data_IF_158693176423
#
_entry.id   IF_158693176423
#
_cell.length_a   1.000
_cell.length_b   1.000
_cell.length_c   1.000
_cell.angle_alpha   90.00
_cell.angle_beta   90.00
_cell.angle_gamma   90.00
#
_symmetry.space_group_name_H-M   'P 1'
#
loop_
_entity.id
_entity.type
_entity.pdbx_description
1 polymer ?
#
# COMPACT_ATOMS: atom_id res chain seq x y z
N UNK A 1 0.13 -2.87 -31.87
CA UNK A 1 1.46 -2.63 -30.82
C UNK A 1 1.55 -3.90 -30.72
N UNK A 2 2.85 -4.75 -30.67
CA UNK A 2 3.45 -5.41 -29.79
C UNK A 2 4.32 -4.92 -29.17
N UNK A 3 4.79 -5.29 -27.87
CA UNK A 3 6.05 -5.21 -26.82
C UNK A 3 6.37 -6.36 -26.27
N UNK A 4 7.87 -6.68 -26.71
CA UNK A 4 8.32 -7.45 -26.08
C UNK A 4 9.64 -7.34 -24.96
N UNK A 5 9.38 -7.55 -23.65
CA UNK A 5 10.14 -7.47 -22.12
C UNK A 5 11.09 -8.54 -22.52
N UNK A 6 12.26 -7.95 -22.80
CA UNK A 6 13.26 -8.90 -22.86
C UNK A 6 14.15 -9.23 -21.46
N UNK A 7 13.86 -7.85 -20.55
CA UNK A 7 14.61 -7.91 -19.50
C UNK A 7 13.75 -7.57 -18.67
N UNK A 8 13.52 -7.41 -17.16
CA UNK A 8 13.22 -6.69 -16.28
C UNK A 8 13.09 -6.48 -14.77
N UNK A 9 14.74 -6.91 -14.86
CA UNK A 9 15.52 -6.45 -13.67
C UNK A 9 16.50 -5.19 -13.78
N UNK A 10 16.83 -4.48 -12.22
CA UNK A 10 17.33 -3.54 -12.62
C UNK A 10 18.93 -3.67 -12.77
N UNK A 11 19.39 -2.41 -13.61
CA UNK A 11 21.26 -2.42 -14.24
C UNK A 11 22.00 -3.70 -14.17
N UNK A 12 21.81 -4.07 -12.85
CA UNK A 12 22.68 -5.54 -12.66
C UNK A 12 22.10 -6.53 -13.42
N UNK A 13 21.29 -7.11 -13.47
CA UNK A 13 20.06 -8.30 -13.43
C UNK A 13 19.62 -8.68 -11.82
N UNK A 14 18.70 -9.99 -11.81
CA UNK A 14 18.22 -10.09 -10.58
C UNK A 14 18.83 -11.63 -10.41
N UNK A 15 19.66 -12.38 -9.66
CA UNK A 15 20.11 -11.68 -8.55
C UNK A 15 21.15 -10.37 -8.77
N UNK A 16 21.34 -9.89 -8.21
CA UNK A 16 22.37 -8.46 -8.06
C UNK A 16 24.11 -9.33 -8.07
N UNK A 17 24.48 -8.95 -9.13
CA UNK A 17 25.87 -9.60 -9.25
C UNK A 17 26.83 -9.04 -7.73
N UNK A 18 27.49 -10.01 -6.94
CA UNK A 18 28.23 -10.36 -5.90
C UNK A 18 27.14 -9.47 -4.85
N UNK A 19 26.08 -9.90 -4.92
CA UNK A 19 25.01 -9.49 -3.40
C UNK A 19 24.73 -10.83 -2.69
N UNK A 20 25.45 -10.72 -1.64
CA UNK A 20 25.19 -11.80 -0.41
C UNK A 20 23.63 -12.01 0.13
N UNK A 21 22.78 -11.10 -0.11
CA UNK A 21 21.71 -11.31 0.36
C UNK A 21 20.85 -12.29 0.05
N UNK A 22 19.63 -12.77 1.04
CA UNK A 22 19.01 -13.99 1.10
C UNK A 22 18.20 -14.09 -0.14
N UNK A 23 17.85 -13.14 -0.38
CA UNK A 23 16.99 -12.91 -1.92
C UNK A 23 17.73 -13.08 -3.24
N UNK A 24 18.98 -12.50 -3.69
CA UNK A 24 19.70 -12.82 -4.46
C UNK A 24 20.71 -14.32 -4.13
N UNK A 25 21.12 -14.66 -2.77
CA UNK A 25 21.52 -16.51 -2.74
C UNK A 25 20.01 -17.61 -3.18
N UNK A 26 18.89 -16.68 -3.41
CA UNK A 26 17.62 -18.39 -3.58
C UNK A 26 17.63 -18.19 -5.42
N UNK A 27 18.40 -17.32 -6.35
CA UNK A 27 18.00 -16.99 -7.49
C UNK A 27 19.57 -17.73 -8.55
N UNK A 28 19.04 -18.54 -9.70
CA UNK A 28 20.65 -18.50 -10.06
C UNK A 28 20.74 -17.80 -10.93
N UNK A 29 21.84 -17.51 -11.20
CA UNK A 29 22.78 -15.71 -12.24
C UNK A 29 21.84 -16.07 -13.47
N UNK A 30 21.26 -14.99 -13.80
CA UNK A 30 20.64 -14.25 -15.14
C UNK A 30 18.97 -14.83 -14.91
N UNK A 31 18.87 -15.52 -13.72
CA UNK A 31 17.32 -15.47 -13.49
C UNK A 31 16.30 -14.20 -13.86
N UNK A 32 16.60 -12.90 -13.57
CA UNK A 32 16.08 -11.62 -14.60
C UNK A 32 17.48 -10.82 -15.29
N UNK A 33 17.13 -10.34 -16.35
CA UNK A 33 18.03 -9.84 -16.98
C UNK A 33 17.52 -8.35 -16.68
N UNK A 34 18.75 -7.58 -17.31
CA UNK A 34 18.47 -5.97 -17.02
C UNK A 34 17.28 -5.56 -17.76
N UNK A 35 16.65 -4.44 -17.64
CA UNK A 35 15.30 -4.01 -18.13
C UNK A 35 15.45 -3.63 -19.75
N UNK A 36 15.02 -4.18 -20.36
CA UNK A 36 14.95 -4.24 -21.74
C UNK A 36 13.74 -4.43 -22.68
N UNK A 37 13.50 -3.65 -23.33
CA UNK A 37 11.77 -3.42 -23.70
C UNK A 37 11.74 -3.35 -25.38
N UNK A 38 11.26 -4.09 -26.32
CA UNK A 38 11.26 -4.15 -27.56
C UNK A 38 9.89 -3.73 -27.88
N UNK A 39 9.58 -2.33 -28.77
CA UNK A 39 8.50 -1.94 -29.33
C UNK A 39 7.99 -2.14 -30.94
N UNK A 40 7.48 -2.83 -31.16
CA UNK A 40 6.80 -3.03 -32.80
C UNK A 40 5.84 -2.87 -32.91
N UNK A 41 5.53 -2.00 -34.18
CA UNK A 41 3.99 -1.63 -34.59
C UNK A 41 3.83 -2.84 -35.84
N UNK A 42 4.81 -3.44 -36.55
CA UNK A 42 4.26 -4.21 -37.85
C UNK A 42 3.94 -5.75 -37.12
N UNK A 43 3.18 -6.77 -37.59
CA UNK A 43 2.67 -7.88 -37.60
C UNK A 43 3.98 -9.04 -38.01
N UNK A 44 4.93 -8.94 -37.21
CA UNK A 44 6.62 -9.58 -37.89
C UNK A 44 6.01 -10.95 -37.18
N UNK A 45 5.68 -12.15 -37.94
CA UNK A 45 5.95 -13.28 -37.10
C UNK A 45 7.30 -13.63 -36.07
N UNK A 46 7.01 -12.87 -34.72
CA UNK A 46 8.03 -13.89 -33.74
C UNK A 46 8.79 -14.90 -33.90
N UNK A 47 8.70 -15.90 -34.48
CA UNK A 47 9.23 -16.96 -34.72
C UNK A 47 10.48 -17.44 -33.78
N UNK A 48 10.05 -17.29 -32.81
CA UNK A 48 10.88 -17.79 -31.28
C UNK A 48 10.52 -19.11 -31.14
N UNK A 49 10.29 -20.52 -31.49
CA UNK A 49 9.79 -21.49 -31.31
C UNK A 49 10.98 -22.00 -30.08
N UNK A 50 10.43 -22.05 -28.84
CA UNK A 50 10.88 -22.77 -27.86
C UNK A 50 10.23 -24.10 -27.48
N UNK A 51 10.90 -24.63 -28.39
CA UNK A 51 10.66 -26.48 -28.18
C UNK A 51 12.21 -26.75 -28.27
N UNK A 52 12.38 -27.26 -27.10
CA UNK A 52 13.71 -28.20 -26.95
C UNK A 52 13.25 -28.25 -25.49
N UNK A 53 13.19 -29.96 -24.70
CA UNK A 53 13.57 -30.35 -23.39
C UNK A 53 14.98 -30.28 -23.50
N UNK A 54 15.45 -30.65 -22.66
CA UNK A 54 17.04 -30.73 -22.26
C UNK A 54 17.56 -32.21 -22.66
N UNK A 55 18.35 -32.72 -23.49
CA UNK A 55 18.79 -34.14 -23.69
C UNK A 55 20.54 -33.91 -22.92
N UNK A 56 20.81 -34.10 -21.58
CA UNK A 56 22.26 -34.74 -21.17
C UNK A 56 23.12 -35.09 -22.78
N UNK A 57 23.97 -33.87 -22.57
CA UNK A 57 25.31 -34.49 -23.10
C UNK A 57 26.18 -33.19 -22.55
N UNK A 58 27.62 -34.02 -22.13
CA UNK A 58 28.85 -33.28 -21.51
C UNK A 58 29.64 -32.04 -22.27
N UNK A 59 30.11 -31.25 -21.86
CA UNK A 59 30.87 -30.32 -21.72
C UNK A 59 32.21 -30.11 -22.61
N UNK A 60 32.41 -29.24 -23.66
CA UNK A 60 33.86 -29.23 -23.97
C UNK A 60 34.24 -27.58 -23.80
N UNK A 61 35.75 -27.57 -23.08
CA UNK A 61 36.31 -26.46 -22.68
C UNK A 61 36.43 -25.17 -23.73
N UNK A 62 36.89 -23.87 -22.71
CA UNK A 62 37.51 -22.90 -23.02
C UNK A 62 37.67 -22.42 -24.86
N UNK A 63 36.63 -21.91 -25.65
CA UNK A 63 37.52 -21.01 -26.92
C UNK A 63 37.14 -19.32 -26.78
N UNK A 64 38.23 -18.76 -26.78
CA UNK A 64 38.43 -17.61 -26.74
C UNK A 64 37.27 -17.00 -28.49
N UNK A 65 36.60 -15.89 -28.36
CA UNK A 65 36.51 -15.85 -29.36
C UNK A 65 35.17 -14.46 -29.63
N UNK A 66 35.15 -13.35 -29.72
CA UNK A 66 34.33 -12.69 -30.86
C UNK A 66 32.74 -12.12 -30.22
N UNK A 67 32.71 -11.19 -29.46
CA UNK A 67 31.17 -10.58 -29.23
C UNK A 67 30.26 -10.91 -30.71
N UNK A 68 29.01 -11.35 -30.68
CA UNK A 68 28.65 -11.33 -31.43
C UNK A 68 27.95 -9.83 -32.10
N UNK A 69 28.12 -9.17 -32.99
CA UNK A 69 27.80 -7.72 -33.87
C UNK A 69 26.22 -7.71 -33.96
N UNK A 70 25.94 -6.35 -33.56
CA UNK A 70 24.44 -5.86 -33.98
C UNK A 70 23.74 -6.45 -35.20
N UNK A 71 23.22 -7.37 -34.73
CA UNK A 71 21.82 -7.51 -35.58
C UNK A 71 20.90 -7.11 -35.59
N UNK A 72 20.56 -6.25 -36.63
CA UNK A 72 19.39 -5.74 -38.07
C UNK A 72 18.20 -5.55 -36.56
N UNK A 73 18.68 -4.11 -36.65
CA UNK A 73 16.88 -3.38 -36.40
C UNK A 73 16.18 -3.27 -37.70
N UNK A 74 15.40 -4.08 -37.30
CA UNK A 74 14.18 -4.37 -37.99
C UNK A 74 13.75 -2.93 -38.27
N UNK A 75 13.25 -2.22 -39.44
CA UNK A 75 12.70 -0.42 -39.63
C UNK A 75 11.28 -0.67 -38.45
N UNK A 76 11.80 0.47 -37.39
CA UNK A 76 10.03 0.36 -36.88
C UNK A 76 10.21 0.09 -35.43
N UNK A 77 11.14 -0.59 -34.96
CA UNK A 77 11.50 -1.13 -33.63
C UNK A 77 11.97 -0.13 -32.48
N UNK A 78 11.75 -0.05 -31.69
CA UNK A 78 12.48 0.89 -30.64
C UNK A 78 12.52 -0.03 -29.06
N UNK A 79 14.20 0.31 -28.58
CA UNK A 79 14.68 -0.08 -27.45
C UNK A 79 14.18 0.41 -26.59
N UNK A 80 13.75 0.34 -24.99
CA UNK A 80 13.80 1.28 -23.84
C UNK A 80 14.33 0.28 -22.92
N UNK A 81 14.56 1.06 -21.77
CA UNK A 81 15.33 2.36 -21.71
C UNK A 81 15.63 3.36 -22.74
N UNK A 82 15.02 4.54 -22.92
CA UNK A 82 15.88 5.55 -23.85
C UNK A 82 17.20 6.04 -23.39
N UNK A 83 18.36 5.63 -23.81
CA UNK A 83 19.56 6.97 -23.09
C UNK A 83 19.37 8.22 -23.20
N UNK A 84 19.97 9.17 -21.89
CA UNK A 84 19.56 10.27 -22.37
C UNK A 84 20.79 10.53 -23.67
N UNK A 85 20.27 11.19 -24.22
CA UNK A 85 20.75 12.02 -25.98
C UNK A 85 20.69 10.98 -27.23
N UNK A 86 20.06 9.53 -26.72
CA UNK A 86 19.64 9.25 -27.93
C UNK A 86 18.56 9.77 -28.85
N UNK A 87 18.95 9.84 -30.08
CA UNK A 87 17.81 10.43 -31.10
C UNK A 87 16.78 9.35 -31.63
N UNK A 88 15.61 10.23 -31.00
CA UNK A 88 14.12 9.17 -30.86
C UNK A 88 13.86 9.11 -32.80
N UNK A 89 14.02 7.08 -32.82
CA UNK A 89 13.49 7.16 -33.93
C UNK A 89 12.74 7.62 -34.93
N UNK A 90 13.17 7.96 -36.17
CA UNK A 90 12.34 8.51 -37.05
C UNK A 90 10.78 8.82 -37.37
N UNK A 91 9.97 7.98 -36.80
CA UNK A 91 8.71 7.42 -36.91
C UNK A 91 8.15 7.93 -35.33
N UNK A 92 8.81 8.04 -34.41
CA UNK A 92 8.29 7.94 -32.87
C UNK A 92 8.44 9.41 -32.53
N UNK A 93 7.44 9.52 -31.37
CA UNK A 93 7.51 11.13 -30.47
C UNK A 93 7.99 10.69 -29.44
N UNK A 94 9.26 10.94 -28.85
CA UNK A 94 8.77 11.32 -27.50
C UNK A 94 9.11 12.56 -26.76
N UNK A 95 8.44 12.40 -25.61
CA UNK A 95 7.86 13.95 -24.84
C UNK A 95 7.96 13.42 -23.27
N UNK A 96 9.43 14.40 -22.71
CA UNK A 96 9.62 14.14 -20.80
C UNK A 96 8.08 15.11 -20.46
N UNK A 97 7.66 13.45 -19.35
CA UNK A 97 6.80 14.53 -18.57
C UNK A 97 7.39 14.55 -17.10
N UNK A 98 6.29 14.82 -15.94
CA UNK A 98 6.80 14.34 -14.61
C UNK A 98 6.90 13.14 -13.93
N UNK A 99 6.30 12.31 -15.10
CA UNK A 99 6.00 11.03 -14.95
C UNK A 99 7.26 10.03 -15.29
N UNK A 100 8.12 10.63 -16.25
CA UNK A 100 9.07 9.89 -17.19
C UNK A 100 9.07 9.94 -18.72
N UNK A 101 9.20 9.24 -19.40
CA UNK A 101 9.58 9.37 -21.14
C UNK A 101 7.90 8.80 -21.48
N UNK A 102 7.31 9.15 -22.31
CA UNK A 102 6.34 9.09 -23.13
C UNK A 102 6.82 8.94 -24.50
N UNK A 103 6.51 7.79 -24.99
CA UNK A 103 7.07 7.24 -25.79
C UNK A 103 5.32 7.75 -27.16
N UNK A 104 5.21 8.03 -28.19
CA UNK A 104 4.05 7.92 -29.13
C UNK A 104 4.79 7.23 -30.30
N UNK A 105 4.16 6.16 -30.56
CA UNK A 105 4.18 5.42 -32.09
C UNK A 105 3.72 6.20 -32.97
N UNK A 106 4.26 5.55 -34.27
CA UNK A 106 3.04 6.14 -35.50
C UNK A 106 1.37 5.71 -35.47
N UNK A 107 1.25 4.58 -34.94
CA UNK A 107 -0.26 4.30 -34.86
C UNK A 107 -1.00 4.76 -33.69
N UNK A 108 -0.04 6.20 -32.75
CA UNK A 108 -0.60 6.93 -31.94
C UNK A 108 -0.97 5.90 -30.74
N UNK A 109 -0.05 4.59 -30.89
CA UNK A 109 0.17 3.99 -28.69
C UNK A 109 0.98 4.71 -28.07
N UNK A 110 0.71 4.88 -26.47
CA UNK A 110 1.49 5.91 -25.42
C UNK A 110 1.97 4.93 -24.79
N UNK A 111 3.49 4.84 -24.77
CA UNK A 111 4.27 4.25 -24.05
C UNK A 111 5.33 5.30 -22.63
N UNK A 112 4.63 4.88 -21.51
CA UNK A 112 5.44 5.55 -20.79
C UNK A 112 6.05 5.23 -19.87
N UNK A 113 7.75 5.38 -19.86
CA UNK A 113 8.48 4.94 -19.47
C UNK A 113 9.12 5.48 -18.00
N UNK A 114 8.57 5.09 -16.83
CA UNK A 114 8.76 5.94 -15.66
C UNK A 114 10.49 5.47 -14.89
N UNK A 115 11.06 4.82 -15.62
CA UNK A 115 12.34 4.46 -15.06
C UNK A 115 13.24 5.28 -15.74
N UNK A 116 13.16 6.14 -17.06
CA UNK A 116 14.39 6.88 -17.31
C UNK A 116 13.82 8.24 -16.75
N UNK A 117 15.02 8.78 -15.75
CA UNK A 117 15.01 10.36 -14.91
C UNK A 117 14.99 11.17 -15.93
N UNK A 118 13.72 12.06 -14.94
CA UNK A 118 13.10 13.60 -16.04
C UNK A 118 14.26 13.80 -15.84
N UNK A 119 15.10 14.62 -16.94
CA UNK A 119 16.15 15.36 -17.15
C UNK A 119 15.51 16.76 -16.29
N UNK A 120 16.05 16.93 -14.95
CA UNK A 120 15.90 18.29 -14.17
C UNK A 120 16.13 19.03 -15.00
N UNK A 121 14.53 20.24 -14.93
CA UNK A 121 14.71 21.07 -16.05
C UNK A 121 15.64 22.41 -15.23
N UNK A 122 16.01 23.06 -15.85
CA UNK A 122 17.31 24.00 -14.99
C UNK A 122 16.27 24.37 -13.90
N UNK A 123 16.90 25.17 -12.58
CA UNK A 123 16.24 25.81 -11.28
C UNK A 123 16.06 27.13 -12.14
N UNK A 124 15.12 27.57 -12.14
CA UNK A 124 15.13 29.12 -12.50
C UNK A 124 14.71 29.63 -11.03
N UNK A 125 15.30 30.51 -10.52
CA UNK A 125 14.89 31.44 -9.01
C UNK A 125 13.89 31.98 -9.04
N UNK A 126 12.72 31.38 -7.88
CA UNK A 126 12.00 32.10 -7.52
C UNK A 126 11.34 33.58 -7.56
N UNK A 127 9.95 33.55 -7.27
CA UNK A 127 9.41 34.94 -6.72
C UNK A 127 7.71 34.13 -6.43
N UNK A 128 8.00 34.08 -5.02
CA UNK A 128 6.50 33.61 -4.56
C UNK A 128 5.24 34.86 -4.43
N UNK A 129 4.33 34.44 -4.64
CA UNK A 129 3.33 35.23 -3.85
C UNK A 129 2.20 34.20 -3.62
N UNK A 130 1.59 34.25 -2.46
CA UNK A 130 0.37 33.35 -2.01
C UNK A 130 -1.23 33.85 -2.40
N UNK A 131 -1.80 32.91 -2.54
CA UNK A 131 -2.83 32.95 -2.61
C UNK A 131 -4.06 32.84 -4.09
N UNK A 132 -4.68 32.11 -4.18
CA UNK A 132 -5.99 32.18 -4.91
C UNK A 132 -7.00 30.82 -4.48
N UNK A 133 -8.50 31.02 -4.08
CA UNK A 133 -8.87 30.13 -3.89
C UNK A 133 -9.45 28.86 -4.03
N UNK A 134 -9.53 27.85 -3.86
CA UNK A 134 -10.27 26.51 -4.46
C UNK A 134 -11.20 26.93 -4.63
N UNK A 135 -11.50 26.61 -6.26
CA UNK A 135 -12.62 26.47 -7.20
C UNK A 135 -13.09 24.62 -7.29
N UNK A 136 -14.38 24.53 -6.99
CA UNK A 136 -14.94 23.27 -6.95
C UNK A 136 -14.96 22.38 -8.32
N UNK A 137 -15.22 21.28 -8.26
CA UNK A 137 -15.05 20.10 -9.02
C UNK A 137 -15.13 20.25 -10.55
N UNK A 138 -14.42 20.89 -11.05
CA UNK A 138 -14.44 21.22 -12.64
C UNK A 138 -15.18 19.56 -13.83
N UNK A 139 -15.97 20.01 -14.25
CA UNK A 139 -16.85 18.76 -14.99
C UNK A 139 -15.95 17.70 -15.76
N UNK A 140 -16.25 16.84 -15.98
CA UNK A 140 -15.63 15.40 -16.90
C UNK A 140 -15.56 16.22 -18.28
N UNK A 141 -14.34 15.66 -19.09
CA UNK A 141 -14.29 16.22 -20.27
C UNK A 141 -14.85 15.23 -20.91
N UNK A 142 -15.12 15.30 -22.21
CA UNK A 142 -16.11 14.52 -23.48
C UNK A 142 -15.30 13.52 -23.85
N UNK A 143 -15.80 12.35 -24.03
CA UNK A 143 -15.42 11.11 -24.32
C UNK A 143 -14.09 10.90 -25.96
N UNK A 144 -13.29 11.73 -25.85
CA UNK A 144 -12.07 11.68 -26.81
C UNK A 144 -11.26 10.94 -26.11
N UNK A 145 -10.06 9.94 -26.82
CA UNK A 145 -8.80 9.52 -26.31
C UNK A 145 -8.29 10.29 -25.31
N UNK A 146 -8.33 9.90 -23.45
CA UNK A 146 -7.60 11.06 -22.89
C UNK A 146 -6.28 10.76 -22.97
N UNK A 147 -5.38 11.04 -22.61
CA UNK A 147 -4.24 11.48 -22.39
C UNK A 147 -3.39 10.04 -21.56
N UNK A 148 -4.36 8.81 -21.48
CA UNK A 148 -4.16 7.77 -20.83
C UNK A 148 -3.29 6.97 -21.86
N UNK A 149 -1.92 6.43 -21.13
CA UNK A 149 -1.34 5.73 -21.81
C UNK A 149 -1.89 4.18 -22.09
N UNK A 150 -1.27 3.37 -22.86
CA UNK A 150 -1.39 1.99 -23.57
C UNK A 150 -0.62 1.33 -22.89
N UNK A 151 0.78 1.63 -21.98
CA UNK A 151 1.54 0.82 -21.45
C UNK A 151 2.41 1.31 -20.96
N UNK A 152 2.31 1.21 -19.14
CA UNK A 152 3.48 1.99 -18.02
C UNK A 152 4.60 0.99 -18.50
N UNK A 153 5.68 1.26 -17.96
CA UNK A 153 6.82 0.63 -17.54
C UNK A 153 7.54 1.29 -16.23
N UNK A 154 7.21 0.47 -15.01
CA UNK A 154 7.59 1.20 -14.00
C UNK A 154 8.25 0.42 -12.77
N UNK A 155 9.37 0.86 -12.08
CA UNK A 155 9.50 0.47 -10.83
C UNK A 155 8.94 0.40 -9.46
N UNK A 156 8.28 -0.36 -9.57
CA UNK A 156 6.76 -0.65 -8.29
C UNK A 156 7.61 -0.69 -7.08
N UNK A 157 8.83 -1.31 -6.97
CA UNK A 157 9.46 -1.31 -5.73
C UNK A 157 9.96 -0.27 -4.97
N UNK A 158 9.73 0.52 -5.91
CA UNK A 158 10.64 1.78 -5.21
C UNK A 158 9.29 2.91 -4.54
N UNK A 159 8.36 3.08 -5.31
CA UNK A 159 7.57 4.27 -5.12
C UNK A 159 5.92 3.85 -5.97
N UNK A 160 5.59 2.40 -5.14
CA UNK A 160 4.23 2.10 -5.70
C UNK A 160 3.16 3.25 -5.35
N UNK A 161 2.92 4.03 -4.57
CA UNK A 161 2.07 4.97 -4.41
C UNK A 161 2.21 6.14 -5.84
N UNK A 162 3.32 6.43 -6.75
CA UNK A 162 3.02 7.21 -8.20
C UNK A 162 2.23 6.08 -8.83
N UNK A 163 1.64 4.63 -9.24
CA UNK A 163 0.51 4.00 -9.37
C UNK A 163 -0.63 4.85 -9.42
N UNK A 164 -1.07 5.00 -7.96
CA UNK A 164 -1.98 5.58 -7.17
C UNK A 164 -2.49 7.05 -7.87
N UNK A 165 -1.21 7.95 -7.96
CA UNK A 165 -1.35 9.32 -8.32
C UNK A 165 -1.42 9.07 -10.02
N UNK A 166 -0.87 8.30 -10.78
CA UNK A 166 -0.76 8.24 -11.37
C UNK A 166 -2.73 7.77 -12.13
N UNK A 167 -3.12 6.98 -11.53
CA UNK A 167 -4.60 6.56 -11.72
C UNK A 167 -5.57 7.92 -11.60
N UNK A 168 -5.47 8.37 -10.43
CA UNK A 168 -6.01 9.76 -9.71
C UNK A 168 -5.61 10.67 -11.11
N UNK A 169 -4.56 10.83 -11.74
CA UNK A 169 -5.04 11.87 -12.93
C UNK A 169 -5.01 11.37 -13.99
N UNK A 170 -5.62 10.08 -14.50
CA UNK A 170 -5.89 9.49 -15.68
C UNK A 170 -4.93 9.45 -16.74
N UNK A 171 -3.59 9.43 -16.24
CA UNK A 171 -2.56 8.61 -16.85
C UNK A 171 -2.32 7.07 -17.05
N UNK A 172 -2.64 6.58 -16.44
CA UNK A 172 -3.34 5.65 -15.95
C UNK A 172 -4.76 5.11 -15.80
N UNK A 173 -5.31 4.17 -16.91
CA UNK A 173 -7.01 4.07 -16.55
C UNK A 173 -7.22 2.34 -16.49
N UNK A 174 -8.36 1.56 -16.97
CA UNK A 174 -8.57 0.51 -16.89
C UNK A 174 -8.03 -0.53 -18.03
N UNK A 175 -8.02 0.32 -18.96
CA UNK A 175 -7.00 -0.36 -20.47
C UNK A 175 -5.68 -0.35 -20.28
N UNK A 176 -5.14 0.58 -19.36
CA UNK A 176 -3.61 0.67 -19.43
C UNK A 176 -3.25 -0.53 -19.07
N UNK A 177 -1.64 -1.48 -19.52
CA UNK A 177 -1.36 -2.35 -18.54
C UNK A 177 -0.01 -1.28 -18.28
N UNK A 178 -0.17 -2.23 -17.63
CA UNK A 178 1.28 -1.43 -15.98
C UNK A 178 2.40 -2.63 -15.82
N UNK A 179 3.34 -2.44 -16.24
CA UNK A 179 4.51 -3.93 -16.03
C UNK A 179 5.61 -3.12 -15.14
N UNK A 180 5.87 -4.36 -14.19
CA UNK A 180 7.15 -4.13 -13.11
C UNK A 180 8.28 -4.48 -13.58
N UNK A 181 8.77 -3.58 -13.99
CA UNK A 181 10.64 -3.54 -14.26
C UNK A 181 11.25 -2.49 -13.49
N UNK A 182 12.42 -2.86 -13.05
CA UNK A 182 13.50 -2.50 -12.31
C UNK A 182 13.56 -3.60 -10.85
N UNK A 183 13.29 -5.06 -11.12
CA UNK A 183 13.15 -5.36 -10.20
C UNK A 183 14.45 -6.04 -9.48
N UNK A 184 14.03 -5.96 -8.16
CA UNK A 184 15.85 -6.49 -7.92
C UNK A 184 15.46 -7.20 -6.49
N UNK A 185 16.26 -7.40 -5.12
CA UNK A 185 16.34 -8.00 -4.09
C UNK A 185 15.79 -7.13 -3.37
N UNK A 186 15.29 -6.48 -3.57
CA UNK A 186 14.52 -5.18 -2.66
C UNK A 186 12.77 -5.88 -2.46
N UNK A 187 12.60 -6.95 -3.53
CA UNK A 187 11.85 -7.68 -2.97
C UNK A 187 12.49 -9.28 -2.41
N UNK A 188 11.81 -9.82 -1.71
CA UNK A 188 12.48 -11.37 -1.12
C UNK A 188 12.36 -12.80 -2.25
N UNK A 189 11.34 -12.49 -3.23
CA UNK A 189 10.72 -13.69 -3.59
C UNK A 189 10.41 -13.55 -4.84
N UNK A 190 10.33 -13.67 -5.96
CA UNK A 190 9.11 -14.21 -7.04
C UNK A 190 7.80 -14.19 -6.59
N UNK A 191 7.82 -15.00 -5.20
CA UNK A 191 6.22 -15.41 -5.21
C UNK A 191 5.93 -13.74 -4.31
N UNK A 192 6.52 -13.33 -3.85
CA UNK A 192 6.06 -12.22 -2.96
C UNK A 192 6.18 -10.65 -3.90
N UNK A 193 7.08 -10.83 -5.17
CA UNK A 193 6.55 -10.11 -5.86
C UNK A 193 5.34 -9.97 -7.06
N UNK A 194 4.94 -11.21 -7.57
CA UNK A 194 3.69 -11.59 -7.61
C UNK A 194 2.61 -11.05 -7.12
N UNK A 195 2.44 -11.74 -5.45
CA UNK A 195 2.11 -10.97 -4.78
C UNK A 195 1.43 -9.36 -4.70
N UNK A 196 2.55 -8.88 -4.32
CA UNK A 196 2.38 -7.32 -4.27
C UNK A 196 1.74 -6.66 -6.01
N UNK A 197 2.35 -7.22 -7.16
CA UNK A 197 1.91 -7.40 -8.59
C UNK A 197 0.32 -7.55 -8.62
N UNK A 198 0.20 -8.47 -8.12
CA UNK A 198 -2.03 -8.33 -8.23
C UNK A 198 -1.97 -7.60 -6.92
N UNK A 199 -1.98 -7.00 -5.95
CA UNK A 199 -2.23 -6.12 -5.12
C UNK A 199 -2.68 -4.84 -5.68
N UNK A 200 -1.71 -4.36 -6.87
CA UNK A 200 -0.97 -3.65 -7.29
C UNK A 200 -2.00 -3.50 -9.30
N UNK A 201 -2.20 -4.33 -8.98
CA UNK A 201 -2.88 -4.41 -10.50
C UNK A 201 -1.95 -4.55 -11.84
N UNK A 202 -0.42 -4.82 -11.61
CA UNK A 202 0.43 -4.50 -12.71
C UNK A 202 0.84 -6.16 -12.57
N UNK A 203 1.29 -5.96 -13.75
CA UNK A 203 1.70 -7.41 -14.47
C UNK A 203 3.66 -7.59 -14.20
N UNK A 204 4.01 -8.68 -13.87
CA UNK A 204 5.06 -9.32 -13.26
C UNK A 204 5.23 -10.43 -14.25
N UNK A 205 5.58 -10.07 -15.42
CA UNK A 205 6.10 -10.93 -16.31
C UNK A 205 7.45 -11.46 -16.49
N UNK A 206 8.09 -12.38 -16.90
CA UNK A 206 8.63 -13.48 -16.69
C UNK A 206 9.56 -12.55 -18.32
N UNK A 207 11.39 -12.25 -17.97
CA UNK A 207 12.15 -12.10 -19.21
C UNK A 207 11.17 -12.98 -20.31
N UNK A 208 11.68 -12.13 -21.72
CA UNK A 208 11.29 -12.85 -23.50
C UNK A 208 9.40 -12.45 -23.46
N UNK A 209 8.67 -12.18 -21.97
CA UNK A 209 7.45 -12.09 -22.66
C UNK A 209 6.88 -10.77 -23.86
N UNK A 210 5.77 -11.77 -24.32
CA UNK A 210 5.28 -10.53 -25.86
C UNK A 210 3.86 -10.12 -25.13
N UNK A 211 3.49 -8.89 -25.14
CA UNK A 211 2.77 -8.74 -24.73
C UNK A 211 1.78 -7.58 -26.14
N UNK A 212 0.45 -8.28 -26.63
CA UNK A 212 -0.15 -7.69 -27.92
C UNK A 212 -1.38 -6.50 -27.50
N UNK A 213 -0.49 -5.43 -27.28
CA UNK A 213 -1.89 -3.77 -26.95
C UNK A 213 -2.78 -3.90 -27.35
N UNK A 214 -2.94 -4.64 -28.78
CA UNK A 214 -4.31 -4.25 -29.14
C UNK A 214 -5.75 -5.20 -28.43
N UNK A 215 -4.91 -6.17 -27.75
CA UNK A 215 -6.18 -7.31 -26.93
C UNK A 215 -6.30 -6.55 -25.68
N UNK A 216 -7.36 -6.89 -25.03
CA UNK A 216 -7.80 -6.66 -23.95
C UNK A 216 -6.95 -6.83 -22.98
N UNK A 217 -6.96 -5.60 -22.15
CA UNK A 217 -6.28 -5.64 -20.13
C UNK A 217 -6.44 -6.75 -19.98
N UNK A 218 -5.39 -7.58 -19.61
CA UNK A 218 -5.72 -8.72 -18.43
C UNK A 218 -6.75 -8.61 -17.28
N UNK A 219 -7.66 -9.06 -17.34
CA UNK A 219 -8.76 -8.93 -16.09
C UNK A 219 -7.88 -8.43 -14.53
N UNK A 220 -8.02 -7.61 -14.20
CA UNK A 220 -7.08 -7.41 -12.66
C UNK A 220 -7.99 -8.47 -11.52
N UNK A 221 -7.46 -9.19 -10.74
CA UNK A 221 -7.58 -10.10 -9.50
C UNK A 221 -8.85 -9.00 -8.99
N UNK A 222 -9.53 -9.94 -8.36
CA UNK A 222 -10.58 -9.45 -7.51
C UNK A 222 -9.77 -9.22 -6.15
N UNK A 223 -10.08 -7.81 -5.18
CA UNK A 223 -10.08 -7.78 -4.01
C UNK A 223 -10.40 -7.57 -3.41
N UNK A 224 -9.81 -8.69 -2.09
CA UNK A 224 -11.50 -9.03 -0.97
C UNK A 224 -11.56 -7.43 -0.42
N UNK A 225 -12.71 -7.57 -0.51
CA UNK A 225 -13.78 -6.08 -0.05
C UNK A 225 -12.89 -5.63 1.72
N UNK A 226 -12.90 -6.96 2.44
CA UNK A 226 -12.75 -6.39 3.73
C UNK A 226 -11.35 -7.41 4.28
N UNK A 227 -10.34 -6.99 4.64
CA UNK A 227 -9.25 -7.67 5.20
C UNK A 227 -8.97 -7.02 6.29
N UNK A 228 -8.80 -8.14 7.21
CA UNK A 228 -8.00 -7.75 8.93
C UNK A 228 -6.45 -8.47 9.49
N UNK A 229 -5.87 -7.42 9.19
CA UNK A 229 -4.65 -7.94 9.45
C UNK A 229 -4.17 -7.17 10.80
N UNK A 230 -3.92 -8.86 11.26
CA UNK A 230 -3.70 -9.30 12.74
C UNK A 230 -1.87 -9.00 13.45
N UNK A 231 -1.50 -8.22 14.58
CA UNK A 231 -0.40 -8.56 14.66
C UNK A 231 0.36 -7.99 16.09
N UNK A 232 1.61 -8.25 16.45
CA UNK A 232 2.14 -7.78 17.83
C UNK A 232 2.85 -6.21 17.31
N UNK A 233 3.53 -5.38 18.57
CA UNK A 233 3.49 -4.30 18.19
C UNK A 233 4.23 -4.08 17.43
N UNK A 234 5.01 -3.13 16.37
CA UNK A 234 6.30 -3.76 15.37
C UNK A 234 6.20 -4.86 14.47
N UNK A 235 5.02 -5.17 14.74
CA UNK A 235 5.68 -6.84 13.40
C UNK A 235 5.50 -6.19 12.39
N UNK A 236 5.18 -4.84 11.42
CA UNK A 236 4.90 -4.49 10.30
C UNK A 236 3.37 -4.37 9.65
N UNK A 237 2.33 -4.84 10.67
CA UNK A 237 1.16 -4.84 9.85
C UNK A 237 0.53 -3.43 9.36
N UNK A 238 0.91 -2.11 10.13
CA UNK A 238 0.36 -1.02 9.46
C UNK A 238 1.21 -0.45 8.00
N UNK A 239 2.76 -1.43 7.60
CA UNK A 239 3.28 -1.37 6.64
C UNK A 239 2.56 -2.69 5.78
N UNK A 240 2.27 -3.15 5.79
CA UNK A 240 1.35 -4.18 5.18
C UNK A 240 0.53 -3.51 4.82
N UNK A 241 -0.42 -2.80 5.26
CA UNK A 241 -1.59 -2.21 5.14
C UNK A 241 -1.49 -1.03 4.28
N UNK A 242 -0.63 -0.31 4.14
CA UNK A 242 -0.22 0.94 3.58
C UNK A 242 0.02 0.35 2.16
N UNK A 243 0.93 -0.87 2.07
CA UNK A 243 1.82 -1.41 0.60
C UNK A 243 0.34 -2.15 0.13
N UNK A 244 -0.80 -2.59 0.75
CA UNK A 244 -2.33 -3.57 0.32
C UNK A 244 -2.97 -1.91 -0.58
N UNK A 245 -3.09 -0.68 -0.12
CA UNK A 245 -3.67 0.09 -0.70
C UNK A 245 -2.33 1.28 -1.76
N UNK A 246 -1.36 1.39 -1.47
CA UNK A 246 -0.50 2.04 -2.38
C UNK A 246 -0.37 2.31 -4.42
N UNK A 247 -0.94 1.69 -4.12
CA UNK A 247 -1.63 2.27 -5.88
C UNK A 247 -2.93 2.03 -6.25
N UNK A 248 -3.88 2.24 -5.06
CA UNK A 248 -5.19 3.05 -5.35
C UNK A 248 -5.12 4.55 -5.60
N UNK A 249 -6.01 5.00 -6.73
CA UNK A 249 -6.30 6.29 -6.83
C UNK A 249 -6.34 7.25 -5.30
N UNK A 250 -7.24 6.63 -4.60
CA UNK A 250 -7.64 7.91 -3.27
C UNK A 250 -8.08 6.76 -2.23
N UNK A 251 -7.35 6.68 -1.05
CA UNK A 251 -7.26 6.07 0.38
C UNK A 251 -7.83 7.26 1.36
N UNK A 252 -8.77 6.59 2.21
CA UNK A 252 -9.07 7.19 3.04
C UNK A 252 -8.68 6.93 4.60
N UNK A 253 -7.16 7.17 5.32
CA UNK A 253 -6.66 7.06 6.17
C UNK A 253 -7.32 7.09 7.05
N UNK A 254 -7.66 6.51 8.53
CA UNK A 254 -8.16 6.45 9.35
C UNK A 254 -7.36 6.35 10.90
N UNK A 255 -6.99 7.79 11.40
CA UNK A 255 -6.36 7.49 12.87
C UNK A 255 -7.51 7.20 13.81
N UNK A 256 -7.67 6.33 14.70
CA UNK A 256 -8.82 5.85 15.71
C UNK A 256 -8.11 6.39 17.29
N UNK A 257 -6.54 6.74 17.54
CA UNK A 257 -5.79 7.09 18.89
C UNK A 257 -6.12 8.50 18.69
N UNK A 258 -5.95 9.03 20.03
CA UNK A 258 -5.33 10.32 20.44
C UNK A 258 -4.75 11.23 19.76
N UNK A 259 -4.57 12.34 18.83
CA UNK A 259 -3.58 13.69 18.13
C UNK A 259 -2.55 13.73 18.83
N UNK A 260 -2.32 13.29 20.34
CA UNK A 260 -0.91 13.07 20.52
C UNK A 260 -0.43 14.17 21.30
N UNK A 261 -1.37 15.21 21.81
CA UNK A 261 -1.48 16.16 22.74
C UNK A 261 -1.34 15.86 24.12
N UNK A 262 0.93 16.10 24.47
CA UNK A 262 0.94 15.52 25.51
C UNK A 262 2.04 14.29 25.82
N UNK A 263 2.53 13.85 24.64
CA UNK A 263 3.39 12.83 24.32
C UNK A 263 4.11 12.76 23.02
N UNK A 264 5.01 13.06 23.77
CA UNK A 264 6.03 13.03 22.86
C UNK A 264 6.66 12.29 21.84
N UNK A 265 6.44 10.68 22.60
CA UNK A 265 6.57 9.70 21.68
C UNK A 265 5.85 9.21 20.57
N UNK A 266 4.58 9.66 21.18
CA UNK A 266 3.06 9.20 20.29
C UNK A 266 3.04 10.38 19.53
N UNK A 267 3.16 11.67 19.70
CA UNK A 267 3.63 12.56 18.44
C UNK A 267 4.46 12.23 17.39
N UNK A 268 5.80 11.77 18.31
CA UNK A 268 6.44 11.29 16.49
C UNK A 268 6.38 10.51 16.00
N UNK A 269 5.29 9.15 16.72
CA UNK A 269 4.99 8.18 15.87
C UNK A 269 3.78 8.13 15.10
N UNK A 270 3.38 9.84 15.40
CA UNK A 270 1.95 9.66 14.49
C UNK A 270 2.76 10.43 13.00
N UNK A 271 3.51 11.62 13.26
CA UNK A 271 4.17 12.00 12.55
C UNK A 271 5.28 11.07 11.31
N UNK A 272 5.94 10.34 11.97
CA UNK A 272 5.98 8.92 11.05
C UNK A 272 5.62 8.11 10.46
N UNK A 273 4.03 8.17 10.95
CA UNK A 273 3.40 7.63 9.85
C UNK A 273 2.88 8.18 8.96
N UNK A 274 2.66 9.24 9.24
CA UNK A 274 1.99 10.75 8.17
C UNK A 274 3.07 10.98 7.40
N UNK A 275 4.46 11.07 7.24
CA UNK A 275 5.39 11.14 6.85
C UNK A 275 5.41 9.93 5.42
N UNK A 276 4.76 8.49 5.83
CA UNK A 276 5.26 7.45 4.79
C UNK A 276 3.79 7.49 3.95
N UNK A 277 3.34 8.32 4.60
CA UNK A 277 1.75 8.13 3.40
C UNK A 277 1.96 9.13 2.34
N UNK A 278 0.86 8.31 0.97
CA UNK A 278 1.43 9.27 -0.15
C UNK A 278 0.47 10.34 0.15
N UNK A 279 0.68 12.00 -0.59
CA UNK A 279 0.18 12.77 -0.40
C UNK A 279 -1.23 13.18 -0.42
N UNK A 280 -1.66 12.33 -1.82
CA UNK A 280 -2.85 12.30 -2.34
C UNK A 280 -3.88 11.32 -1.41
N UNK A 281 -3.65 10.92 -0.06
CA UNK A 281 -4.48 10.03 0.49
C UNK A 281 -5.19 11.57 1.73
N UNK A 282 -6.64 10.98 1.48
CA UNK A 282 -7.14 11.89 2.72
C UNK A 282 -6.81 11.30 4.16
N UNK A 283 -6.87 12.22 5.22
CA UNK A 283 -6.92 11.29 6.70
C UNK A 283 -8.38 11.70 7.25
N UNK A 284 -8.88 11.02 8.00
CA UNK A 284 -9.84 11.57 8.97
C UNK A 284 -9.79 10.72 10.49
N UNK A 285 -9.23 11.77 11.34
CA UNK A 285 -9.20 11.49 12.99
C UNK A 285 -11.15 11.64 13.63
N UNK A 286 -11.35 10.15 13.72
CA UNK A 286 -12.47 9.64 14.11
C UNK A 286 -12.52 8.40 14.84
N UNK A 287 -13.40 7.83 16.04
CA UNK A 287 -13.73 7.13 16.48
C UNK A 287 -15.57 6.46 16.03
N UNK A 288 -16.03 7.25 15.15
CA UNK A 288 -17.25 6.66 14.43
C UNK A 288 -16.87 6.07 13.35
N UNK A 289 -16.38 4.81 13.39
CA UNK A 289 -15.78 3.56 11.90
C UNK A 289 -17.14 3.26 11.42
N UNK A 290 -18.27 2.93 12.51
CA UNK A 290 -19.61 2.31 11.73
C UNK A 290 -19.88 3.38 10.47
N UNK A 291 -19.86 4.48 11.15
CA UNK A 291 -20.73 5.81 10.38
C UNK A 291 -19.77 5.81 8.92
N UNK A 292 -18.64 6.32 9.55
CA UNK A 292 -17.62 5.45 7.84
C UNK A 292 -17.73 4.46 6.74
N UNK A 293 -18.01 3.13 7.45
CA UNK A 293 -18.10 2.26 6.68
C UNK A 293 -19.49 1.98 5.92
N UNK A 294 -20.60 2.85 7.04
CA UNK A 294 -21.94 2.77 5.74
C UNK A 294 -22.00 3.61 4.74
N UNK A 295 -20.96 4.53 4.68
CA UNK A 295 -21.34 5.98 4.09
C UNK A 295 -20.29 5.59 2.29
N UNK A 296 -20.73 5.33 1.46
CA UNK A 296 -20.19 5.20 0.27
C UNK A 296 -18.80 6.15 0.02
N UNK A 297 -17.52 5.68 -0.40
CA UNK A 297 -16.69 6.68 -0.27
C UNK A 297 -15.04 5.34 -0.97
N UNK A 298 -14.13 6.38 -1.18
CA UNK A 298 -12.78 5.74 -1.25
C UNK A 298 -12.61 4.75 -0.15
N UNK A 299 -11.43 3.54 -0.66
CA UNK A 299 -11.31 2.51 0.28
C UNK A 299 -11.00 3.20 1.61
N UNK A 300 -10.76 2.25 2.88
CA UNK A 300 -10.50 3.00 4.05
C UNK A 300 -9.49 2.10 4.51
N UNK A 301 -8.31 2.92 5.02
CA UNK A 301 -7.57 2.09 5.98
C UNK A 301 -7.48 2.86 7.19
N UNK A 302 -7.99 1.36 7.74
CA UNK A 302 -8.21 2.24 9.60
C UNK A 302 -6.67 1.07 10.01
N UNK A 303 -6.33 2.44 10.59
CA UNK A 303 -4.80 1.73 11.47
C UNK A 303 -4.94 1.88 13.16
N UNK A 304 -5.33 0.99 13.84
CA UNK A 304 -5.56 0.76 15.00
C UNK A 304 -7.17 0.08 15.27
N UNK A 305 -7.00 -0.80 15.49
CA UNK A 305 -8.52 -0.95 16.01
C UNK A 305 -8.35 -1.21 17.61
N UNK A 306 -6.89 -1.22 18.35
CA UNK A 306 -6.38 -1.47 19.79
C UNK A 306 -6.71 0.18 20.05
N UNK A 307 -6.33 1.19 19.38
CA UNK A 307 -6.48 2.46 20.09
C UNK A 307 -7.63 3.04 19.67
N UNK A 308 -8.96 2.14 18.89
CA UNK A 308 -10.34 2.74 18.65
C UNK A 308 -10.83 1.73 19.89
N UNK A 309 -10.56 0.53 20.53
CA UNK A 309 -10.94 -0.11 21.53
C UNK A 309 -10.78 0.43 22.72
N UNK A 310 -9.98 1.39 22.88
CA UNK A 310 -9.12 2.33 24.34
C UNK A 310 -9.91 3.83 23.86
N UNK A 311 -10.24 3.95 23.22
CA UNK A 311 -10.83 5.44 22.98
C UNK A 311 -12.41 5.37 23.05
N UNK A 312 -12.97 4.16 22.92
CA UNK A 312 -14.65 3.88 23.21
C UNK A 312 -14.47 3.07 25.01
N UNK A 313 -13.62 3.04 25.46
CA UNK A 313 -13.62 2.49 27.30
C UNK A 313 -13.50 3.80 27.86
N UNK A 314 -12.52 4.96 27.05
CA UNK A 314 -12.31 6.26 27.22
C UNK A 314 -13.74 7.35 27.65
N UNK A 315 -14.11 6.72 26.17
CA UNK A 315 -15.73 7.81 26.13
C UNK A 315 -16.93 7.31 26.63
N UNK A 316 -17.02 6.20 27.49
CA UNK A 316 -17.43 5.95 28.31
C UNK A 316 -16.99 5.13 29.84
N UNK A 317 -16.54 5.87 29.83
CA UNK A 317 -15.88 5.46 31.35
C UNK A 317 -15.62 4.25 32.05
N UNK A 318 -15.38 3.20 31.34
CA UNK A 318 -15.31 1.89 31.21
C UNK A 318 -14.31 1.13 31.53
N UNK A 319 -13.05 1.62 32.37
CA UNK A 319 -12.01 1.52 32.19
C UNK A 319 -12.50 0.92 34.21
N UNK A 320 -11.96 -0.62 34.55
CA UNK A 320 -12.47 -0.23 35.91
C UNK A 320 -11.49 0.70 36.84
N UNK A 321 -11.80 0.92 37.97
CA UNK A 321 -11.05 1.43 38.81
C UNK A 321 -10.01 0.79 39.61
N UNK A 322 -8.42 1.84 39.72
CA UNK A 322 -7.06 1.14 39.84
C UNK A 322 -7.76 0.68 41.74
N UNK A 323 -7.46 -0.37 42.19
CA UNK A 323 -7.64 0.08 43.77
C UNK A 323 -6.98 -0.02 44.44
N UNK A 324 -5.81 0.25 43.61
CA UNK A 324 -4.15 0.85 44.73
C UNK A 324 -4.42 2.35 44.52
N UNK A 325 -5.43 2.89 43.71
CA UNK A 325 -5.04 4.26 43.33
C UNK A 325 -6.54 4.56 43.43
N UNK A 326 -7.41 5.03 44.15
CA UNK A 326 -8.71 5.55 43.88
C UNK A 326 -9.04 6.77 43.60
N UNK A 327 -7.88 7.51 44.15
CA UNK A 327 -7.77 9.52 43.67
C UNK A 327 -7.51 9.79 42.78
N UNK A 328 -7.26 8.75 41.62
CA UNK A 328 -6.64 8.92 39.85
C UNK A 328 -8.04 9.71 39.29
N UNK A 329 -9.30 9.62 39.77
CA UNK A 329 -10.84 9.90 39.07
C UNK A 329 -11.12 11.25 38.89
N UNK A 330 -10.70 12.26 39.45
CA UNK A 330 -10.84 13.41 40.11
C UNK A 330 -9.81 14.59 39.86
N UNK A 331 -8.67 14.44 39.18
CA UNK A 331 -8.12 15.35 38.81
C UNK A 331 -7.65 16.29 37.56
N UNK A 332 -9.06 17.25 37.68
CA UNK A 332 -9.31 18.04 36.68
C UNK A 332 -10.07 19.39 37.15
N UNK A 333 -9.52 20.18 38.42
CA UNK A 333 -10.70 20.76 39.18
C UNK A 333 -9.34 22.07 39.69
N UNK A 334 -9.04 22.88 39.39
CA UNK A 334 -8.24 23.82 39.57
C UNK A 334 -8.24 24.52 41.23
N UNK A 335 -7.07 24.62 42.18
CA UNK A 335 -6.84 25.54 42.78
C UNK A 335 -8.28 26.80 43.44
N UNK A 336 -8.36 26.37 44.79
CA UNK A 336 -8.38 27.53 45.38
C UNK A 336 -9.92 27.60 46.67
N UNK A 337 -9.56 27.78 47.96
CA UNK A 337 -10.79 28.47 48.34
C UNK A 337 -10.39 27.68 49.89
N UNK A 338 -10.41 28.49 51.00
CA UNK A 338 -10.21 28.21 52.36
C UNK A 338 -11.34 27.87 52.80
N UNK A 339 -11.67 27.02 53.95
CA UNK A 339 -12.26 27.03 54.94
C UNK A 339 -13.65 26.88 55.54
N UNK A 340 -14.24 25.78 55.85
CA UNK A 340 -15.63 25.39 56.16
C UNK A 340 -16.09 24.59 57.14
N UNK A 341 -15.72 23.96 58.41
CA UNK A 341 -16.61 23.08 59.19
C UNK A 341 -16.71 21.97 58.72
N UNK A 342 -16.29 21.18 59.45
CA UNK A 342 -16.90 19.87 59.83
C UNK A 342 -18.31 19.34 60.48
N UNK A 343 -19.19 19.01 59.66
CA UNK A 343 -20.42 18.08 59.93
C UNK A 343 -20.16 16.61 60.12
N UNK A 344 -20.34 15.93 60.95
CA UNK A 344 -20.65 14.33 61.17
C UNK A 344 -21.81 14.08 61.11
N UNK A 345 -22.29 13.57 59.78
CA UNK A 345 -23.38 12.13 60.42
C UNK A 345 -24.17 12.30 58.96
N UNK A 346 -23.51 11.20 57.71
CA UNK A 346 -24.71 11.12 56.97
C UNK A 346 -24.56 9.71 56.26
N UNK A 347 -24.92 9.01 56.85
CA UNK A 347 -25.12 7.49 55.91
C UNK A 347 -24.56 7.49 54.72
N UNK A 348 -24.07 6.82 54.32
CA UNK A 348 -22.98 6.07 53.42
C UNK A 348 -23.73 4.64 53.07
N UNK A 349 -24.98 4.86 52.32
CA UNK A 349 -25.29 3.86 51.16
C UNK A 349 -24.18 3.57 50.05
N UNK A 350 -23.60 2.72 50.37
CA UNK A 350 -22.93 1.83 49.32
C UNK A 350 -23.59 1.44 48.09
N UNK A 351 -23.33 2.57 47.46
CA UNK A 351 -23.71 2.21 46.14
C UNK A 351 -22.42 2.55 44.76
N UNK A 352 -21.47 1.68 45.67
CA UNK A 352 -20.07 2.00 44.58
C UNK A 352 -19.81 0.40 43.87
N UNK A 353 -20.74 0.46 42.85
CA UNK A 353 -20.79 -0.98 42.17
C UNK A 353 -20.96 -0.70 40.31
N UNK A 354 -22.14 0.46 39.99
CA UNK A 354 -22.85 0.32 38.98
C UNK A 354 -22.22 1.41 37.81
N UNK A 355 -20.53 1.89 38.20
CA UNK A 355 -20.60 2.80 37.19
C UNK A 355 -19.81 1.54 35.99
N UNK A 356 -19.39 0.83 36.61
CA UNK A 356 -18.44 0.05 35.59
C UNK A 356 -19.09 -0.95 34.52
N UNK A 357 -20.63 -1.31 35.02
CA UNK A 357 -21.26 -2.52 34.29
C UNK A 357 -21.73 -1.72 33.18
N UNK A 358 -22.29 -0.56 33.31
CA UNK A 358 -23.06 0.52 32.25
C UNK A 358 -21.93 0.78 31.18
N UNK A 359 -21.05 1.55 31.54
CA UNK A 359 -19.60 1.30 30.95
C UNK A 359 -19.27 0.40 29.71
N UNK A 360 -19.22 -1.35 30.37
CA UNK A 360 -18.86 -2.36 29.33
C UNK A 360 -19.97 -2.39 28.79
N UNK A 361 -21.20 -2.33 28.88
CA UNK A 361 -22.31 -2.75 28.08
C UNK A 361 -22.40 -1.48 27.07
N UNK A 362 -22.15 -0.34 26.66
CA UNK A 362 -21.80 0.94 26.22
C UNK A 362 -20.83 0.36 24.73
N UNK A 363 -19.91 -0.32 25.59
CA UNK A 363 -18.57 -0.71 24.96
C UNK A 363 -18.85 -1.38 24.01
N UNK A 364 -19.79 -2.59 24.90
CA UNK A 364 -20.32 -3.66 23.57
C UNK A 364 -21.16 -3.48 23.05
N UNK A 365 -22.02 -2.69 23.12
CA UNK A 365 -22.99 -1.63 21.97
C UNK A 365 -22.29 -1.64 20.44
N UNK A 366 -20.88 -0.43 20.97
CA UNK A 366 -20.18 -0.27 20.16
C UNK A 366 -19.53 -0.82 19.39
N UNK A 367 -19.00 -2.45 20.00
CA UNK A 367 -18.43 -3.06 18.76
C UNK A 367 -19.31 -4.29 17.86
N UNK A 368 -20.94 -3.99 18.44
CA UNK A 368 -21.63 -4.79 17.86
C UNK A 368 -22.07 -3.96 16.84
N UNK A 369 -21.90 -2.55 16.89
CA UNK A 369 -22.62 -1.55 15.84
C UNK A 369 -21.25 -1.66 14.47
N UNK A 370 -19.92 -1.54 14.88
CA UNK A 370 -18.59 -1.97 14.21
C UNK A 370 -18.98 -2.83 13.15
N UNK A 371 -19.33 -4.41 14.09
CA UNK A 371 -19.26 -5.45 13.47
C UNK A 371 -20.49 -5.67 12.50
N UNK A 372 -21.55 -5.10 12.64
CA UNK A 372 -22.67 -4.73 11.77
C UNK A 372 -22.36 -4.23 10.01
N UNK A 373 -21.56 -2.69 10.98
CA UNK A 373 -21.22 -1.86 9.20
C UNK A 373 -19.85 -2.67 8.85
N UNK A 374 -18.87 -3.27 9.59
CA UNK A 374 -18.19 -4.30 8.84
C UNK A 374 -19.08 -5.44 7.72
N UNK A 375 -19.90 -5.96 8.42
CA UNK A 375 -20.79 -6.72 7.41
C UNK A 375 -21.20 -6.58 6.09
N UNK A 376 -21.73 -5.10 6.62
CA UNK A 376 -22.88 -4.52 5.38
C UNK A 376 -21.95 -3.69 4.53
N UNK A 377 -20.99 -3.48 4.79
CA UNK A 377 -19.67 -1.81 3.95
C UNK A 377 -19.72 -3.17 2.57
N UNK A 378 -19.99 -2.16 1.98
CA UNK A 378 -19.50 -1.77 0.36
C UNK A 378 -18.19 -1.53 -0.15
N UNK A 379 -17.54 -0.83 0.71
CA UNK A 379 -15.95 -0.29 0.47
C UNK A 379 -15.24 -1.17 0.70
N UNK A 380 -14.35 -1.22 0.00
CA UNK A 380 -13.13 -1.71 0.38
C UNK A 380 -12.75 -1.37 1.71
N UNK A 381 -11.78 -1.90 2.70
CA UNK A 381 -11.72 -1.94 3.93
C UNK A 381 -10.21 -2.76 3.98
N UNK A 382 -9.37 -2.15 4.52
CA UNK A 382 -8.04 -2.65 5.44
C UNK A 382 -8.14 -2.08 6.66
N UNK A 383 -8.15 -3.00 7.93
CA UNK A 383 -8.21 -2.89 9.14
C UNK A 383 -7.01 -3.38 9.96
N UNK A 384 -6.59 -2.40 10.72
CA UNK A 384 -5.19 -3.06 11.41
C UNK A 384 -5.44 -3.51 12.92
N UNK A 385 -5.40 -4.26 13.74
CA UNK A 385 -5.43 -4.77 15.14
C UNK A 385 -4.08 -5.78 15.93
N UNK A 386 -4.35 -5.29 16.61
CA UNK A 386 -3.51 -5.48 17.92
C UNK A 386 -3.95 -7.86 18.28
N UNK A 387 -2.93 -8.46 18.04
CA UNK A 387 -3.08 -9.73 18.53
C UNK A 387 -2.61 -9.47 20.06
N UNK A 388 -3.17 -8.78 21.08
CA UNK A 388 -2.97 -8.72 22.64
C UNK A 388 -2.76 -9.89 23.25
N UNK A 389 -3.30 -11.27 22.57
CA UNK A 389 -3.64 -12.50 23.29
C UNK A 389 -2.59 -13.36 23.26
N UNK A 390 -1.61 -13.24 22.09
CA UNK A 390 -0.11 -14.30 22.40
C UNK A 390 0.70 -13.54 23.09
N UNK A 391 0.54 -12.32 23.86
CA UNK A 391 1.13 -11.52 24.74
C UNK A 391 1.44 -12.15 26.44
N UNK A 392 2.13 -11.50 27.07
CA UNK A 392 1.84 -11.83 28.52
C UNK A 392 0.53 -11.29 29.16
N UNK A 393 -0.09 -12.00 29.79
CA UNK A 393 -1.34 -11.71 30.49
C UNK A 393 -0.81 -10.63 31.53
N UNK A 394 -1.84 -9.04 31.08
CA UNK A 394 -1.66 -7.82 31.97
C UNK A 394 -2.11 -8.34 33.22
N UNK A 395 -1.33 -6.98 34.31
CA UNK A 395 -0.91 -7.14 36.09
C UNK A 395 -2.33 -6.76 36.41
N UNK A 396 -2.65 -5.22 35.49
CA UNK A 396 -3.82 -4.47 35.93
C UNK A 396 -4.96 -5.56 34.88
N UNK A 397 -6.81 -4.93 36.04
CA UNK A 397 -7.59 -5.60 35.49
C UNK A 397 -7.99 -4.74 34.11
N UNK A 398 -7.79 -3.35 33.99
CA UNK A 398 -8.04 -3.02 33.02
C UNK A 398 -7.26 -3.18 31.60
N UNK A 399 -5.88 -3.85 31.73
CA UNK A 399 -5.30 -4.56 30.54
C UNK A 399 -5.52 -5.47 30.05
N UNK A 400 -6.47 -6.45 31.25
CA UNK A 400 -7.05 -7.86 31.09
C UNK A 400 -8.72 -7.50 30.32
N UNK A 401 -9.36 -6.69 30.54
CA UNK A 401 -10.29 -6.20 30.22
C UNK A 401 -10.27 -5.81 28.41
N UNK A 402 -9.16 -4.79 28.53
CA UNK A 402 -8.90 -4.68 27.17
C UNK A 402 -8.37 -5.59 26.43
N UNK A 403 -7.59 -6.42 26.73
CA UNK A 403 -7.10 -7.67 25.78
C UNK A 403 -8.46 -8.08 25.60
N UNK A 404 -9.16 -8.88 26.64
CA UNK A 404 -10.60 -9.89 26.36
C UNK A 404 -11.51 -9.15 25.27
N UNK A 405 -11.60 -7.86 25.78
CA UNK A 405 -12.76 -6.92 24.73
C UNK A 405 -11.96 -7.02 23.34
N UNK A 406 -11.17 -6.65 22.92
CA UNK A 406 -10.15 -6.60 21.62
C UNK A 406 -10.08 -8.21 20.88
N UNK A 407 -9.68 -8.64 21.53
CA UNK A 407 -9.52 -10.20 21.61
C UNK A 407 -10.49 -10.76 20.29
N UNK A 408 -12.17 -10.71 21.30
CA UNK A 408 -13.54 -11.03 21.50
C UNK A 408 -13.85 -10.13 19.79
N UNK A 409 -13.22 -8.73 19.86
CA UNK A 409 -13.97 -8.22 18.56
C UNK A 409 -12.93 -8.62 17.40
N UNK A 410 -11.69 -9.16 17.55
CA UNK A 410 -10.94 -9.35 16.61
C UNK A 410 -11.21 -10.54 15.94
N UNK A 411 -11.96 -11.48 16.93
CA UNK A 411 -12.92 -12.81 16.42
C UNK A 411 -13.83 -12.62 15.58
N UNK A 412 -14.51 -11.66 15.84
CA UNK A 412 -15.94 -11.18 15.08
C UNK A 412 -15.75 -10.67 14.23
N UNK A 413 -14.60 -9.64 14.14
CA UNK A 413 -14.44 -9.09 12.53
C UNK A 413 -13.88 -10.11 11.86
N UNK A 414 -12.72 -10.97 11.85
CA UNK A 414 -12.12 -12.26 10.79
C UNK A 414 -13.20 -12.95 10.35
N UNK A 415 -14.33 -13.05 11.33
CA UNK A 415 -15.41 -14.02 10.80
C UNK A 415 -16.46 -13.60 9.73
N UNK A 416 -16.29 -11.96 9.47
CA UNK A 416 -16.91 -11.06 8.52
C UNK A 416 -16.31 -10.45 7.41
N UNK A 417 -14.71 -11.14 7.21
CA UNK A 417 -13.79 -10.47 6.75
C UNK A 417 -13.13 -12.02 5.17
N UNK A 418 -12.98 -11.46 4.40
CA UNK A 418 -12.49 -12.15 3.25
C UNK A 418 -11.08 -12.32 3.44
N UNK A 419 -10.62 -11.32 4.04
CA UNK A 419 -9.22 -11.82 4.55
C UNK A 419 -8.27 -11.91 5.51
N UNK A 420 -8.28 -12.40 6.22
CA UNK A 420 -7.57 -12.54 7.42
C UNK A 420 -6.26 -12.59 7.27
N UNK A 421 -5.28 -12.05 8.24
CA UNK A 421 -3.78 -12.19 8.16
C UNK A 421 -3.11 -11.55 9.51
N UNK A 422 -2.34 -12.99 9.62
CA UNK A 422 -1.40 -12.52 11.18
C UNK A 422 0.16 -11.62 10.57
N UNK A 423 0.12 -10.94 10.95
CA UNK A 423 2.02 -10.36 10.26
C UNK A 423 3.01 -10.69 11.78
N UNK A 424 3.66 -11.68 11.70
CA UNK A 424 5.25 -11.27 11.96
C UNK A 424 6.18 -11.31 11.44
N UNK A 425 7.19 -10.33 12.00
CA UNK A 425 8.29 -10.16 11.53
C UNK A 425 8.54 -9.35 9.99
N UNK A 426 7.49 -8.86 9.78
CA UNK A 426 7.68 -8.27 8.39
C UNK A 426 6.99 -9.28 7.51
N UNK A 427 6.50 -10.44 7.94
CA UNK A 427 5.80 -11.60 6.82
C UNK A 427 4.64 -12.00 7.34
N UNK A 428 3.55 -12.28 6.24
CA UNK A 428 2.67 -12.66 6.65
C UNK A 428 2.31 -14.25 6.45
N UNK A 429 1.56 -14.19 7.33
CA UNK A 429 0.64 -15.75 7.76
C UNK A 429 -0.47 -15.71 7.54
N UNK A 430 -1.09 -16.06 6.21
CA UNK A 430 -2.84 -16.23 5.96
C UNK A 430 -3.38 -16.95 6.93
N UNK A 431 -4.55 -16.64 7.54
CA UNK A 431 -5.65 -17.58 8.09
C UNK A 431 -6.49 -17.46 7.64
N UNK A 432 -6.95 -18.98 7.50
CA UNK A 432 -8.24 -19.59 6.78
C UNK A 432 -9.07 -18.86 7.21
N UNK A 433 -10.54 -18.45 6.56
CA UNK A 433 -11.56 -17.88 6.30
C UNK A 433 -12.55 -18.76 6.05
#
# INVERSE_FOLDING_TARGET
>A
MKVLISGTARGGGWPVPDCGCASCARLSPGHRRPTEVVVTEASFPLTGSAAGAPSHAPAPGPASGTAPGSALGAAGAVRLPLAAGDPPPPVHRVSATADGLVLVTPGGGRILDTTASPVSPPSSPSSLSPSAPVSGPSAAPDGGRGDACDLVLMDVLDRPERLGDMRRRGVVDERTRVVAVDVDHRVPTEAELARRAALWGVLAVPDGTVLDLAGPAPARAPRPPRTLLLGGARSGKSAEAELRLAAEPEVLYVATGPSGDGDAEWARRVRAHRDRRPAHWGTAETIDLAGLLRTPGPPLLVDGLGTWVAAVFDENGAWPGDPENPDRTNDESGPDGPDGARDENQDKDHTDGMGGVGGLGAVSARCDELVAAWRETRRRVVAVSDETGLGVVPATAGGRMFRDVLGRLNQRLALESEEVALVVAGRLLPLPV
#
